data_IF_959039831838
#
_entry.id   IF_959039831838
#
_cell.length_a   1.000
_cell.length_b   1.000
_cell.length_c   1.000
_cell.angle_alpha   90.00
_cell.angle_beta   90.00
_cell.angle_gamma   90.00
#
_symmetry.space_group_name_H-M   'P 1'
#
loop_
_entity.id
_entity.type
_entity.pdbx_description
1 polymer ?
#
# COMPACT_ATOMS: atom_id res chain seq x y z
N UNK A 1 -7.27 17.36 20.65
CA UNK A 1 -7.53 17.28 19.59
C UNK A 1 -7.34 15.66 19.88
N UNK A 2 -8.16 15.00 19.16
CA UNK A 2 -8.25 13.24 18.98
C UNK A 2 -7.46 13.09 17.28
N UNK A 3 -6.48 12.44 17.34
CA UNK A 3 -5.80 12.02 16.18
C UNK A 3 -5.96 10.83 15.58
N UNK A 4 -6.80 11.33 14.32
CA UNK A 4 -7.42 10.48 13.75
C UNK A 4 -6.06 8.94 13.42
N UNK A 5 -6.78 8.19 13.27
CA UNK A 5 -5.68 7.02 12.61
C UNK A 5 -4.94 7.16 10.96
N UNK A 6 -3.86 6.86 11.01
CA UNK A 6 -3.40 7.19 9.27
C UNK A 6 -4.30 6.11 8.71
N UNK A 7 -4.49 4.97 8.91
CA UNK A 7 -5.20 3.91 8.75
C UNK A 7 -6.40 5.09 7.65
N UNK A 8 -6.97 5.51 8.65
CA UNK A 8 -8.74 6.26 8.15
C UNK A 8 -8.40 7.33 7.37
N UNK A 9 -7.29 8.29 6.96
CA UNK A 9 -7.18 9.09 6.14
C UNK A 9 -6.56 8.57 4.43
N UNK A 10 -5.73 7.01 4.93
CA UNK A 10 -5.06 6.73 4.00
C UNK A 10 -6.82 5.86 3.18
N UNK A 11 -7.50 5.59 3.82
CA UNK A 11 -9.08 4.98 3.18
C UNK A 11 -9.35 6.32 2.92
N UNK A 12 -9.71 6.93 3.18
CA UNK A 12 -10.80 8.31 2.48
C UNK A 12 -9.42 8.66 1.05
N UNK A 13 -8.41 8.59 0.85
CA UNK A 13 -6.90 9.31 0.07
C UNK A 13 -7.34 8.60 -1.22
N UNK A 14 -7.66 7.00 -0.95
CA UNK A 14 -7.90 6.14 -1.95
C UNK A 14 -8.84 5.89 -2.63
N UNK A 15 -10.54 6.25 -1.49
CA UNK A 15 -11.20 6.76 -2.01
C UNK A 15 -11.80 8.30 -3.20
N UNK A 16 -11.21 8.94 -2.74
CA UNK A 16 -11.01 10.01 -3.65
C UNK A 16 -10.16 9.97 -4.66
N UNK A 17 -8.98 9.30 -4.66
CA UNK A 17 -8.26 8.67 -5.95
C UNK A 17 -8.86 8.04 -6.76
N UNK A 18 -9.31 6.99 -6.57
CA UNK A 18 -10.74 6.24 -7.56
C UNK A 18 -11.69 7.54 -7.74
N UNK A 19 -12.21 8.30 -7.44
CA UNK A 19 -13.03 9.08 -7.82
C UNK A 19 -13.18 9.91 -8.71
N UNK A 20 -11.86 9.93 -8.60
CA UNK A 20 -10.89 11.32 -9.71
C UNK A 20 -10.42 10.52 -11.15
N UNK A 21 -10.56 8.97 -10.71
CA UNK A 21 -9.73 8.27 -12.07
C UNK A 21 -11.09 7.79 -12.43
N UNK A 22 -12.69 7.59 -12.21
CA UNK A 22 -13.59 7.90 -12.68
C UNK A 22 -14.23 9.04 -13.48
N UNK A 23 -14.48 9.90 -12.83
CA UNK A 23 -14.53 11.05 -13.20
C UNK A 23 -13.79 12.06 -14.36
N UNK A 24 -12.61 11.59 -14.18
CA UNK A 24 -11.37 12.20 -15.64
C UNK A 24 -11.24 10.59 -16.22
N UNK A 25 -12.02 9.40 -16.92
CA UNK A 25 -12.34 8.38 -17.43
C UNK A 25 -12.36 8.98 -19.01
N UNK A 26 -12.90 10.29 -19.40
CA UNK A 26 -13.64 10.53 -20.65
C UNK A 26 -12.00 11.14 -21.18
N UNK A 27 -11.27 11.84 -20.73
CA UNK A 27 -9.99 12.13 -20.95
C UNK A 27 -9.44 11.35 -21.48
N UNK A 28 -9.47 9.79 -21.33
CA UNK A 28 -8.54 8.74 -21.89
C UNK A 28 -8.04 8.68 -23.26
N UNK A 29 -8.69 10.13 -24.31
CA UNK A 29 -8.45 10.49 -25.69
C UNK A 29 -8.54 11.37 -26.30
N UNK A 30 -8.11 11.37 -27.14
CA UNK A 30 -7.24 12.77 -27.35
C UNK A 30 -6.34 13.56 -27.08
N UNK A 31 -6.66 15.47 -26.98
CA UNK A 31 -5.27 15.74 -26.31
C UNK A 31 -5.29 15.95 -24.31
N UNK A 32 -6.37 15.21 -24.01
CA UNK A 32 -6.26 15.02 -22.33
C UNK A 32 -5.97 13.81 -21.87
N UNK A 33 -5.25 12.72 -23.05
CA UNK A 33 -4.91 11.19 -22.68
C UNK A 33 -3.33 11.53 -21.93
N UNK A 34 -2.96 12.45 -22.46
CA UNK A 34 -1.31 12.62 -22.05
C UNK A 34 -1.32 13.41 -20.47
N UNK A 35 -2.41 14.00 -19.85
CA UNK A 35 -2.35 15.13 -18.80
C UNK A 35 -2.73 14.08 -17.92
N UNK A 36 -3.90 12.83 -18.61
CA UNK A 36 -4.79 12.15 -17.48
C UNK A 36 -3.99 10.69 -17.26
N UNK A 37 -2.54 10.88 -17.95
CA UNK A 37 -1.95 9.76 -17.57
C UNK A 37 -0.93 9.75 -16.41
N UNK A 38 -0.16 11.24 -17.07
CA UNK A 38 0.45 11.73 -16.01
C UNK A 38 -0.13 12.04 -14.67
N UNK A 39 -1.41 12.36 -14.04
CA UNK A 39 -2.05 11.98 -12.66
C UNK A 39 -2.01 11.01 -12.19
N UNK A 40 -3.16 9.96 -13.19
CA UNK A 40 -3.33 8.79 -13.10
C UNK A 40 -2.11 7.75 -12.38
N UNK A 41 -1.04 8.44 -12.98
CA UNK A 41 0.59 7.84 -12.17
C UNK A 41 0.82 8.74 -10.79
N UNK A 42 0.55 10.00 -10.83
CA UNK A 42 1.01 10.46 -9.69
C UNK A 42 -0.16 10.34 -8.68
N UNK A 43 -1.44 9.95 -8.98
CA UNK A 43 -2.38 8.47 -7.79
C UNK A 43 -1.98 7.68 -7.73
N UNK A 44 -1.21 7.12 -8.39
CA UNK A 44 -0.87 5.58 -8.14
C UNK A 44 0.90 5.47 -6.99
N UNK A 45 1.52 6.52 -7.20
CA UNK A 45 2.51 7.26 -6.06
C UNK A 45 1.78 7.94 -5.15
N UNK A 46 0.74 8.35 -5.02
CA UNK A 46 0.13 9.11 -3.72
C UNK A 46 -0.16 7.50 -2.73
N UNK A 47 -0.91 6.67 -3.74
CA UNK A 47 -1.69 5.66 -2.61
C UNK A 47 -0.65 4.50 -2.63
N UNK A 48 0.50 4.46 -3.28
CA UNK A 48 1.76 3.56 -2.34
C UNK A 48 2.58 4.05 -1.61
N UNK A 49 2.76 5.48 -1.13
CA UNK A 49 2.99 6.10 -0.14
C UNK A 49 2.35 6.54 1.08
N UNK A 50 0.63 6.24 0.67
CA UNK A 50 -0.32 6.16 1.54
C UNK A 50 -0.27 5.04 2.43
N UNK A 51 -0.25 4.14 1.68
CA UNK A 51 -0.24 2.23 2.16
C UNK A 51 1.19 2.30 2.88
N UNK A 52 2.32 3.00 2.60
CA UNK A 52 3.74 2.65 3.64
C UNK A 52 3.43 2.94 5.11
N UNK A 53 2.63 4.44 4.74
CA UNK A 53 2.41 5.09 6.74
C UNK A 53 1.26 4.09 7.29
N UNK A 54 0.32 4.02 6.52
CA UNK A 54 -0.25 2.70 6.98
C UNK A 54 0.02 1.58 7.64
N UNK A 55 0.97 0.83 6.82
CA UNK A 55 2.18 -0.31 7.60
C UNK A 55 2.75 0.36 8.89
N UNK A 56 3.73 0.95 8.59
CA UNK A 56 4.18 2.32 9.73
C UNK A 56 3.82 2.18 10.81
N UNK A 57 2.34 2.33 10.41
CA UNK A 57 1.53 3.12 12.10
C UNK A 57 1.42 1.48 12.74
N UNK A 58 0.96 0.45 11.70
CA UNK A 58 0.09 -0.94 12.07
C UNK A 58 1.54 -2.03 12.79
N UNK A 59 2.61 -1.97 12.43
CA UNK A 59 4.01 -2.30 12.88
C UNK A 59 4.11 -1.95 14.37
N UNK A 60 3.86 -1.10 14.78
CA UNK A 60 4.01 -0.57 16.38
C UNK A 60 3.52 -1.49 17.15
N UNK A 61 3.55 -2.40 17.73
CA UNK A 61 3.58 -3.40 19.43
C UNK A 61 3.13 -4.81 18.87
N UNK A 62 3.44 -5.13 18.28
CA UNK A 62 3.55 -6.36 17.66
C UNK A 62 3.72 -7.67 19.15
N UNK A 63 3.05 -8.30 19.29
CA UNK A 63 3.22 -9.55 20.85
C UNK A 63 4.52 -10.39 19.98
N UNK A 64 4.98 -11.11 20.76
CA UNK A 64 5.99 -12.04 20.33
C UNK A 64 5.53 -13.34 19.85
N UNK A 65 4.48 -13.76 20.27
CA UNK A 65 3.56 -15.06 19.66
C UNK A 65 3.58 -15.79 18.69
N UNK A 66 3.99 -16.81 18.71
CA UNK A 66 4.46 -17.05 16.68
C UNK A 66 3.06 -16.85 16.07
N UNK A 67 1.85 -16.77 16.87
CA UNK A 67 0.95 -17.26 16.21
C UNK A 67 0.44 -15.63 16.00
N UNK A 68 0.45 -14.52 16.81
CA UNK A 68 0.76 -13.24 16.53
C UNK A 68 1.66 -12.82 15.32
N UNK A 69 2.87 -13.30 15.47
CA UNK A 69 3.58 -12.97 14.33
C UNK A 69 3.01 -13.34 13.12
N UNK A 70 2.68 -14.41 12.60
CA UNK A 70 1.92 -14.82 11.65
C UNK A 70 0.58 -13.92 11.34
N UNK A 71 -0.42 -13.77 12.17
CA UNK A 71 -1.53 -12.94 12.23
C UNK A 71 -0.75 -11.89 11.36
N UNK A 72 -0.13 -11.14 12.05
CA UNK A 72 0.22 -9.31 11.69
C UNK A 72 1.24 -9.72 10.14
N UNK A 73 1.71 -10.84 9.84
CA UNK A 73 2.49 -11.14 8.70
C UNK A 73 1.54 -11.12 7.48
N UNK A 74 0.12 -11.76 7.63
CA UNK A 74 -1.07 -11.93 7.02
C UNK A 74 -1.29 -10.94 6.48
N UNK A 75 -1.83 -9.79 8.16
CA UNK A 75 -2.08 -8.48 7.58
C UNK A 75 -1.31 -8.22 6.84
N UNK A 76 -0.07 -7.58 7.22
CA UNK A 76 0.92 -6.73 6.28
C UNK A 76 0.96 -7.21 4.87
N UNK A 77 0.83 -8.59 4.96
CA UNK A 77 1.20 -9.04 3.10
C UNK A 77 -0.25 -8.72 2.44
N UNK A 78 -1.77 -8.34 3.33
CA UNK A 78 -2.76 -8.10 2.70
C UNK A 78 -2.86 -6.66 2.41
N UNK A 79 -2.59 -5.76 3.47
CA UNK A 79 -2.11 -4.79 2.85
C UNK A 79 -1.14 -4.34 1.52
N UNK A 80 -0.01 -4.84 1.98
CA UNK A 80 0.97 -4.65 0.23
C UNK A 80 0.04 -5.10 -0.86
N UNK A 81 -0.73 -6.30 -1.16
CA UNK A 81 -1.34 -6.27 -2.17
C UNK A 81 -2.62 -5.16 -2.10
N UNK A 82 -3.41 -5.10 -1.68
CA UNK A 82 -4.42 -4.30 -1.59
C UNK A 82 -3.87 -2.55 -1.93
N UNK A 83 -3.19 -2.23 -1.76
CA UNK A 83 -2.54 -0.51 -1.36
C UNK A 83 -1.62 -0.46 -2.66
N UNK A 84 -0.70 -1.16 -3.48
CA UNK A 84 0.40 -1.73 -4.11
C UNK A 84 1.55 -0.68 -3.76
N UNK A 85 1.66 -1.01 -2.32
CA UNK A 85 2.71 0.00 -1.53
C UNK A 85 3.93 -0.49 -2.02
N UNK A 86 4.53 -1.60 -2.23
CA UNK A 86 5.55 -2.37 -3.09
C UNK A 86 5.05 -3.25 -4.41
N UNK A 87 5.96 -3.24 -4.94
CA UNK A 87 5.59 -4.23 -5.87
C UNK A 87 5.46 -5.85 -5.37
N UNK A 88 4.59 -6.49 -5.85
CA UNK A 88 4.68 -8.33 -5.69
C UNK A 88 5.86 -9.20 -5.91
N UNK A 89 6.61 -8.82 -6.78
CA UNK A 89 7.70 -9.53 -7.16
C UNK A 89 8.91 -9.16 -5.54
N UNK A 90 9.22 -7.69 -5.54
CA UNK A 90 9.71 -7.22 -4.73
C UNK A 90 9.57 -8.09 -3.20
N UNK A 91 8.41 -8.01 -2.77
CA UNK A 91 8.26 -8.15 -1.59
C UNK A 91 8.28 -9.80 -1.45
N UNK A 92 8.09 -10.54 -2.67
CA UNK A 92 8.52 -12.09 -2.47
C UNK A 92 10.02 -12.12 -2.38
N UNK A 93 11.03 -11.39 -3.29
CA UNK A 93 12.31 -11.47 -3.33
C UNK A 93 13.30 -11.09 -1.66
N UNK A 94 12.10 -9.93 -0.95
CA UNK A 94 12.75 -9.68 0.59
C UNK A 94 12.45 -10.91 1.42
N UNK A 95 11.30 -11.92 1.45
CA UNK A 95 11.29 -12.68 2.28
C UNK A 95 12.08 -14.13 1.55
N UNK A 96 12.79 -14.08 0.42
CA UNK A 96 13.25 -14.97 0.10
C UNK A 96 14.71 -14.79 0.60
N UNK A 97 14.92 -13.73 0.56
CA UNK A 97 16.60 -13.03 0.96
C UNK A 97 16.62 -13.52 2.44
N UNK A 98 15.73 -12.87 2.79
CA UNK A 98 15.07 -13.53 4.36
C UNK A 98 15.36 -14.92 4.88
N UNK A 99 15.08 -15.61 4.28
CA UNK A 99 14.87 -17.04 4.60
C UNK A 99 15.90 -17.47 3.99
N UNK A 100 16.51 -17.11 3.27
CA UNK A 100 18.39 -17.80 2.68
C UNK A 100 19.28 -17.34 3.92
N UNK A 101 18.69 -16.28 4.67
CA UNK A 101 19.81 -16.01 5.72
C UNK A 101 19.59 -16.52 6.80
N UNK A 102 18.22 -17.10 7.06
CA UNK A 102 17.79 -17.09 7.91
C UNK A 102 18.69 -18.64 8.50
N UNK A 103 19.42 -18.69 10.13
CA UNK A 103 19.90 -19.97 10.71
C UNK A 103 18.96 -20.97 10.25
N UNK A 104 19.69 -22.46 10.00
CA UNK A 104 18.69 -23.14 10.71
C UNK A 104 18.32 -23.87 11.94
N UNK A 105 16.85 -23.58 12.27
CA UNK A 105 16.70 -23.69 13.58
C UNK A 105 16.17 -24.95 13.69
#
# INVERSE_FOLDING_TARGET
MTVRPVAEDVLELDAATRAWDVATAHLSRGMGKAARRRIAQAGDQLRASAGRLAIVERVTGLDASPQAARAAMETLVSLIVSTGAIPWQDLVEIVNDRARRAPDR
#
